data_IF_577485282341
#
_entry.id   IF_577485282341
#
_cell.length_a   1.000
_cell.length_b   1.000
_cell.length_c   1.000
_cell.angle_alpha   90.00
_cell.angle_beta   90.00
_cell.angle_gamma   90.00
#
_symmetry.space_group_name_H-M   'P 1'
#
loop_
_entity.id
_entity.type
_entity.pdbx_description
1 polymer ?
#
# COMPACT_ATOMS: atom_id res chain seq x y z
N UNK A 1 47.72 -7.12 19.75
CA UNK A 1 46.26 -7.12 19.39
C UNK A 1 45.42 -7.25 19.27
N UNK A 2 44.61 -5.84 18.41
CA UNK A 2 43.38 -5.51 18.16
C UNK A 2 42.27 -6.72 18.20
N UNK A 3 41.54 -6.98 18.15
CA UNK A 3 40.30 -7.77 18.36
C UNK A 3 39.16 -6.91 17.60
N UNK A 4 39.28 -8.01 16.37
CA UNK A 4 38.66 -7.46 15.02
C UNK A 4 36.77 -7.82 15.45
N UNK A 5 36.36 -6.69 15.72
CA UNK A 5 34.74 -7.04 16.45
C UNK A 5 34.24 -6.71 14.54
N UNK A 6 34.53 -8.16 14.20
CA UNK A 6 33.30 -8.51 13.46
C UNK A 6 31.94 -7.63 13.27
N UNK A 7 31.59 -6.50 11.97
CA UNK A 7 30.52 -6.06 12.46
C UNK A 7 29.46 -7.03 12.45
N UNK A 8 28.29 -6.91 13.61
CA UNK A 8 27.14 -7.28 13.79
C UNK A 8 26.67 -7.66 12.04
N UNK A 9 26.58 -9.02 11.72
CA UNK A 9 25.22 -9.17 10.52
C UNK A 9 26.19 -8.87 8.38
N UNK A 10 27.11 -9.27 8.39
CA UNK A 10 27.13 -9.34 7.03
C UNK A 10 26.68 -10.36 6.57
N UNK A 11 25.49 -9.24 5.56
CA UNK A 11 24.92 -10.38 5.01
C UNK A 11 25.37 -10.38 3.41
N UNK A 12 25.76 -11.41 2.57
CA UNK A 12 26.45 -11.35 1.86
C UNK A 12 25.11 -11.04 0.27
N UNK A 13 24.37 -10.41 0.71
CA UNK A 13 23.35 -9.06 -0.18
C UNK A 13 22.28 -9.09 0.12
N UNK A 14 21.33 -8.28 -1.03
CA UNK A 14 20.60 -7.99 0.04
C UNK A 14 19.16 -7.87 -1.51
N UNK A 15 18.03 -8.31 -0.69
CA UNK A 15 16.63 -8.85 -1.82
C UNK A 15 16.08 -7.59 -1.21
N UNK A 16 15.52 -6.91 -2.82
CA UNK A 16 14.64 -5.71 -2.70
C UNK A 16 13.67 -5.80 -3.10
N UNK A 17 12.46 -5.34 -2.58
CA UNK A 17 11.27 -5.40 -3.30
C UNK A 17 10.86 -4.00 -3.49
N UNK A 18 11.45 -4.03 -5.00
CA UNK A 18 11.55 -2.84 -5.21
C UNK A 18 11.85 -3.26 -6.98
N UNK A 19 11.79 -2.15 -8.49
CA UNK A 19 11.88 -2.74 -9.35
C UNK A 19 13.26 -1.76 -9.80
N UNK A 20 14.03 -2.11 -10.95
CA UNK A 20 15.34 -1.61 -11.33
C UNK A 20 15.38 -0.08 -12.02
N UNK A 21 13.91 -0.67 -12.69
CA UNK A 21 13.82 0.91 -13.59
C UNK A 21 12.58 2.12 -12.30
N UNK A 22 12.17 1.56 -11.39
CA UNK A 22 11.94 2.69 -10.63
C UNK A 22 13.27 3.48 -9.55
N UNK A 23 14.05 2.40 -9.26
CA UNK A 23 15.08 2.72 -8.27
C UNK A 23 16.49 3.29 -9.10
N UNK A 24 16.50 3.17 -10.51
CA UNK A 24 17.30 3.60 -11.25
C UNK A 24 19.02 3.73 -10.78
N UNK A 25 19.69 4.33 -10.93
CA UNK A 25 21.45 4.46 -10.39
C UNK A 25 21.32 4.23 -9.19
N UNK A 26 20.13 4.64 -8.08
CA UNK A 26 20.20 3.84 -6.94
C UNK A 26 20.52 3.01 -6.81
N UNK A 27 20.15 1.56 -7.49
CA UNK A 27 20.28 0.34 -7.62
C UNK A 27 21.92 -0.06 -7.09
N UNK A 28 23.04 0.41 -7.72
CA UNK A 28 24.02 0.60 -7.61
C UNK A 28 24.39 0.86 -6.48
N UNK A 29 24.12 1.94 -5.97
CA UNK A 29 24.56 2.10 -4.52
C UNK A 29 24.23 1.54 -3.37
N UNK A 30 22.79 0.66 -3.57
CA UNK A 30 22.09 0.24 -2.50
C UNK A 30 22.98 -0.84 -1.57
N UNK A 31 23.79 -1.96 -2.52
CA UNK A 31 25.35 -2.72 -1.80
C UNK A 31 25.59 -2.08 -0.74
N UNK A 32 26.67 -0.70 -1.53
CA UNK A 32 27.17 0.09 -0.05
C UNK A 32 26.44 0.48 0.85
N UNK A 33 25.13 0.33 1.41
CA UNK A 33 24.78 0.59 2.49
C UNK A 33 24.54 -0.59 3.34
N UNK A 34 25.10 -1.56 3.05
CA UNK A 34 25.05 -3.16 3.76
C UNK A 34 26.21 -3.48 3.85
N UNK A 35 27.00 -3.50 2.70
CA UNK A 35 28.49 -4.29 2.87
C UNK A 35 29.07 -3.92 1.18
N UNK A 36 30.67 -3.67 1.22
CA UNK A 36 31.35 -2.96 0.41
C UNK A 36 31.34 -4.32 -0.64
N UNK A 37 31.17 -5.36 -0.83
CA UNK A 37 31.34 -6.66 -1.49
C UNK A 37 29.84 -7.11 -1.88
N UNK A 38 28.35 -6.37 -0.80
CA UNK A 38 27.40 -6.96 -1.22
C UNK A 38 27.06 -6.85 -2.37
N UNK A 39 25.59 -8.23 -3.29
CA UNK A 39 25.16 -7.33 -4.17
C UNK A 39 23.62 -7.03 -3.71
N UNK A 40 23.00 -6.23 -4.53
CA UNK A 40 21.35 -5.97 -3.79
C UNK A 40 20.77 -6.77 -5.81
N UNK A 41 19.63 -7.55 -5.48
CA UNK A 41 18.72 -7.92 -6.07
C UNK A 41 17.17 -6.94 -6.06
N UNK A 42 16.52 -6.31 -6.91
CA UNK A 42 15.26 -5.70 -7.21
C UNK A 42 14.52 -6.66 -7.54
N UNK A 43 14.29 -7.71 -7.15
CA UNK A 43 12.69 -8.93 -7.35
C UNK A 43 11.01 -8.50 -7.19
N UNK A 44 11.42 -6.70 -6.96
CA UNK A 44 10.03 -6.39 -6.96
C UNK A 44 9.03 -6.83 -8.32
N UNK A 45 7.41 -5.99 -7.89
CA UNK A 45 6.70 -6.31 -6.97
C UNK A 45 6.23 -7.46 -6.38
N UNK A 46 6.48 -8.10 -5.28
CA UNK A 46 6.36 -9.00 -4.75
C UNK A 46 5.14 -8.83 -3.76
N UNK A 47 4.25 -8.56 -4.00
CA UNK A 47 2.35 -8.67 -3.49
C UNK A 47 1.50 -9.54 -2.93
N UNK A 48 1.27 -9.51 -1.92
CA UNK A 48 0.35 -10.70 -1.94
C UNK A 48 -1.00 -10.50 -2.18
N UNK A 49 -1.13 -11.12 -3.22
CA UNK A 49 -2.14 -11.20 -3.62
C UNK A 49 -2.92 -12.58 -3.64
N UNK A 50 -2.54 -13.11 -4.15
CA UNK A 50 -2.48 -14.88 -4.08
C UNK A 50 -3.10 -15.35 -2.68
N UNK A 51 -3.63 -15.23 -1.67
CA UNK A 51 -4.08 -15.56 -0.44
C UNK A 51 -5.90 -15.34 -0.53
N UNK A 52 -6.02 -14.42 -1.28
CA UNK A 52 -7.37 -14.33 -1.22
C UNK A 52 -8.55 -15.83 -1.80
N UNK A 53 -8.38 -16.89 -2.11
CA UNK A 53 -8.86 -17.79 -2.64
C UNK A 53 -8.65 -19.28 -1.76
N UNK A 54 -7.79 -19.39 -0.59
CA UNK A 54 -7.87 -20.81 0.15
C UNK A 54 -7.25 -20.87 1.49
N UNK A 55 -7.25 -19.94 2.49
CA UNK A 55 -7.49 -20.20 4.10
C UNK A 55 -8.32 -20.52 4.85
N UNK A 56 -8.42 -22.09 5.16
CA UNK A 56 -9.25 -22.42 6.06
C UNK A 56 -8.62 -22.15 7.69
N UNK A 57 -9.45 -20.73 8.45
CA UNK A 57 -8.90 -20.95 9.49
C UNK A 57 -9.73 -19.51 10.45
N UNK A 58 -10.27 -19.88 11.48
CA UNK A 58 -11.72 -19.59 11.99
C UNK A 58 -11.79 -17.78 12.08
N UNK A 59 -10.65 -16.81 12.20
CA UNK A 59 -10.68 -16.07 11.28
C UNK A 59 -11.13 -15.10 10.21
N UNK A 60 -11.34 -16.19 9.55
CA UNK A 60 -11.24 -15.95 8.03
C UNK A 60 -12.79 -15.78 7.25
N UNK A 61 -13.85 -16.05 8.57
CA UNK A 61 -15.62 -16.14 8.03
C UNK A 61 -15.65 -14.37 8.02
N UNK A 62 -15.25 -13.96 9.03
CA UNK A 62 -15.44 -12.25 9.24
C UNK A 62 -15.24 -11.27 8.04
N UNK A 63 -13.53 -11.55 7.93
CA UNK A 63 -12.48 -11.15 6.55
C UNK A 63 -13.41 -11.28 5.40
N UNK A 64 -14.00 -12.58 4.83
CA UNK A 64 -14.37 -12.94 4.01
C UNK A 64 -15.80 -12.86 3.64
N UNK A 65 -16.73 -12.25 4.64
CA UNK A 65 -18.19 -12.03 4.41
C UNK A 65 -17.69 -10.30 4.28
N UNK A 66 -16.74 -9.80 5.04
CA UNK A 66 -16.58 -8.44 4.75
C UNK A 66 -16.18 -8.14 3.29
N UNK A 67 -15.35 -8.58 2.72
CA UNK A 67 -14.45 -8.77 1.52
C UNK A 67 -15.80 -8.71 0.69
N UNK A 68 -17.10 -9.82 0.87
CA UNK A 68 -17.87 -9.77 -0.55
C UNK A 68 -18.78 -8.40 -0.24
N UNK A 69 -19.52 -8.35 0.69
CA UNK A 69 -20.20 -6.92 1.22
C UNK A 69 -19.63 -6.24 0.45
N UNK A 70 -18.03 -5.36 0.63
CA UNK A 70 -17.52 -4.07 -0.22
C UNK A 70 -16.88 -4.43 -1.97
N UNK A 71 -16.94 -5.23 -1.58
CA UNK A 71 -16.70 -5.73 -3.00
C UNK A 71 -17.96 -5.98 -4.13
N UNK A 72 -19.32 -6.43 -3.28
CA UNK A 72 -20.61 -6.14 -4.26
C UNK A 72 -20.80 -4.87 -3.58
N UNK A 73 -20.40 -4.16 -3.33
CA UNK A 73 -20.87 -1.94 -3.05
C UNK A 73 -20.05 -1.77 -4.28
N UNK A 74 -18.28 -2.15 -4.57
CA UNK A 74 -17.67 -1.71 -5.66
C UNK A 74 -18.48 -2.01 -6.97
N UNK A 75 -19.04 -3.43 -7.23
CA UNK A 75 -19.63 -3.61 -8.31
C UNK A 75 -20.60 -2.89 -8.91
N UNK A 76 -21.72 -2.65 -7.86
CA UNK A 76 -22.77 -1.95 -7.98
C UNK A 76 -22.55 -0.11 -8.64
N UNK A 77 -21.26 0.22 -8.51
CA UNK A 77 -20.97 1.71 -8.79
C UNK A 77 -20.31 1.71 -10.28
N UNK A 78 -21.10 0.81 -11.01
CA UNK A 78 -21.12 0.62 -12.14
C UNK A 78 -21.96 1.91 -13.34
N UNK A 79 -21.03 2.84 -13.97
CA UNK A 79 -21.43 4.33 -14.63
C UNK A 79 -20.68 5.07 -14.87
N UNK A 80 -18.97 5.08 -14.99
CA UNK A 80 -17.76 5.94 -14.99
C UNK A 80 -17.43 6.87 -14.24
N UNK A 81 -18.04 7.07 -12.76
CA UNK A 81 -17.36 7.25 -11.48
C UNK A 81 -16.28 6.72 -10.78
N UNK A 82 -14.97 7.30 -10.74
CA UNK A 82 -14.55 6.44 -9.64
C UNK A 82 -14.48 6.32 -8.40
N UNK A 83 -13.93 5.55 -7.71
CA UNK A 83 -14.38 5.70 -6.17
C UNK A 83 -12.54 5.77 -6.01
N UNK A 84 -13.02 6.60 -4.59
CA UNK A 84 -11.89 7.23 -3.98
C UNK A 84 -11.31 5.86 -2.82
N UNK A 85 -10.32 4.93 -3.04
CA UNK A 85 -9.73 4.12 -1.78
C UNK A 85 -9.22 5.32 -0.76
N UNK A 86 -9.69 5.00 0.42
CA UNK A 86 -9.19 5.76 1.38
C UNK A 86 -8.37 4.54 2.77
N UNK A 87 -7.00 4.71 3.07
CA UNK A 87 -6.67 4.00 4.18
C UNK A 87 -5.21 4.27 4.45
N UNK A 88 -5.16 4.34 5.69
CA UNK A 88 -3.63 5.11 6.49
C UNK A 88 -3.22 4.22 7.06
N UNK A 89 -3.36 2.62 6.17
CA UNK A 89 -2.54 1.31 6.47
C UNK A 89 -2.58 0.89 8.53
N UNK A 90 -1.77 0.21 8.90
CA UNK A 90 -2.05 -0.59 10.47
C UNK A 90 -1.02 0.32 10.95
N UNK A 91 -0.29 1.45 10.61
CA UNK A 91 0.94 2.23 11.26
C UNK A 91 0.64 3.71 11.99
N UNK A 92 -0.52 3.72 11.29
CA UNK A 92 -0.94 5.38 11.38
C UNK A 92 -1.98 5.34 12.46
N UNK A 93 -1.80 6.15 13.76
CA UNK A 93 -3.04 6.61 14.19
C UNK A 93 -3.53 8.03 14.36
N UNK A 94 -5.35 7.96 14.08
CA UNK A 94 -5.59 8.94 14.02
C UNK A 94 -6.88 9.26 15.49
N UNK A 95 -6.78 10.71 15.97
CA UNK A 95 -7.92 11.23 16.81
C UNK A 95 -9.32 11.00 16.20
N UNK A 96 -10.05 10.35 17.28
CA UNK A 96 -11.82 10.96 16.76
C UNK A 96 -12.33 11.90 15.87
N UNK A 97 -11.07 13.32 16.25
CA UNK A 97 -11.61 14.75 16.10
C UNK A 97 -11.25 14.85 14.48
N UNK A 98 -9.72 14.15 13.91
CA UNK A 98 -9.10 13.95 12.95
C UNK A 98 -9.87 13.17 11.78
N UNK A 99 -10.56 11.96 11.94
CA UNK A 99 -11.92 10.77 11.55
C UNK A 99 -12.36 11.50 11.23
N UNK A 100 -12.87 12.42 12.00
CA UNK A 100 -14.23 13.24 11.89
C UNK A 100 -14.08 14.45 10.65
N UNK A 101 -13.26 14.95 11.06
CA UNK A 101 -12.23 15.43 9.98
C UNK A 101 -12.56 15.36 8.28
N UNK A 102 -11.80 14.05 8.73
CA UNK A 102 -11.89 12.92 7.09
C UNK A 102 -13.32 13.05 6.50
N UNK A 103 -14.11 12.41 7.66
CA UNK A 103 -15.57 11.98 7.27
C UNK A 103 -16.11 12.96 7.06
N UNK A 104 -16.30 14.25 7.28
CA UNK A 104 -17.00 15.43 6.80
C UNK A 104 -16.58 16.24 5.22
N UNK A 105 -15.08 16.10 5.18
CA UNK A 105 -14.05 16.55 4.38
C UNK A 105 -14.44 15.36 2.97
N UNK A 106 -14.68 14.13 2.49
CA UNK A 106 -15.33 12.90 1.84
C UNK A 106 -16.67 13.67 1.71
N UNK A 107 -17.75 13.30 2.77
CA UNK A 107 -19.02 14.08 2.68
C UNK A 107 -18.81 15.34 1.78
N UNK A 108 -18.24 16.21 2.07
CA UNK A 108 -18.66 17.55 1.48
C UNK A 108 -18.03 17.61 -0.28
N UNK A 109 -17.05 16.36 -0.34
CA UNK A 109 -16.53 16.77 -1.26
C UNK A 109 -17.29 15.98 -2.84
N UNK A 110 -18.42 14.78 -2.31
CA UNK A 110 -19.54 14.41 -3.12
C UNK A 110 -18.99 13.38 -3.84
N UNK A 111 -18.16 13.13 -4.35
CA UNK A 111 -17.29 11.92 -4.74
C UNK A 111 -17.80 10.26 -4.09
N UNK A 112 -17.48 9.40 -5.05
CA UNK A 112 -17.73 8.09 -3.99
C UNK A 112 -16.47 7.85 -3.76
N UNK A 113 -16.62 6.95 -2.17
CA UNK A 113 -15.62 6.32 -1.57
C UNK A 113 -15.54 5.07 -0.82
N UNK A 114 -14.53 4.36 -0.74
CA UNK A 114 -14.22 3.31 -0.09
C UNK A 114 -12.91 3.23 0.94
N UNK A 115 -13.71 4.02 2.51
CA UNK A 115 -12.87 4.22 3.84
C UNK A 115 -13.04 2.84 4.54
N UNK A 116 -11.50 2.36 4.90
CA UNK A 116 -10.79 1.20 5.68
C UNK A 116 -10.49 1.80 6.46
N UNK A 117 -11.14 1.83 7.94
CA UNK A 117 -10.97 2.07 9.16
C UNK A 117 -10.43 1.24 10.19
N UNK A 118 -9.26 1.32 10.76
CA UNK A 118 -8.84 0.26 11.76
C UNK A 118 -9.79 -0.32 13.21
N UNK A 119 -10.06 -1.06 13.12
CA UNK A 119 -10.83 -1.91 13.89
C UNK A 119 -10.21 -2.06 15.80
N UNK A 120 -9.71 -1.44 15.98
CA UNK A 120 -9.44 -1.17 17.65
C UNK A 120 -9.57 0.03 18.29
N UNK A 121 -10.16 1.32 16.87
CA UNK A 121 -10.77 2.66 17.23
C UNK A 121 -12.29 2.74 17.87
N UNK A 122 -12.25 3.38 18.79
CA UNK A 122 -13.55 3.70 18.86
C UNK A 122 -14.23 4.67 18.62
N UNK A 123 -14.18 4.94 17.27
CA UNK A 123 -14.44 5.88 16.44
C UNK A 123 -15.75 4.89 15.37
N UNK A 124 -16.85 5.89 15.16
CA UNK A 124 -17.79 5.50 13.93
C UNK A 124 -18.52 6.97 14.06
N UNK A 125 -18.49 7.11 12.86
CA UNK A 125 -19.45 7.73 12.52
C UNK A 125 -20.76 8.16 12.70
N UNK A 126 -21.60 8.81 12.50
CA UNK A 126 -23.09 9.03 13.52
C UNK A 126 -24.35 8.46 12.08
N UNK A 127 -25.46 8.46 12.32
CA UNK A 127 -25.98 7.54 12.10
C UNK A 127 -26.81 8.67 10.51
N UNK A 128 -27.00 10.00 11.53
CA UNK A 128 -27.11 10.97 10.24
C UNK A 128 -26.08 11.41 9.09
N UNK A 129 -24.43 11.37 9.36
CA UNK A 129 -23.53 10.61 8.84
C UNK A 129 -23.62 9.70 7.54
N UNK A 130 -23.96 8.80 7.87
CA UNK A 130 -24.13 7.56 7.53
C UNK A 130 -25.22 7.81 6.60
N UNK A 131 -26.39 8.06 6.47
CA UNK A 131 -27.50 8.28 6.12
C UNK A 131 -27.04 9.55 4.67
N UNK A 132 -26.28 10.62 5.08
CA UNK A 132 -25.67 11.28 4.04
C UNK A 132 -24.89 10.95 3.10
N UNK A 133 -24.59 9.82 3.43
CA UNK A 133 -23.29 9.53 2.36
C UNK A 133 -23.99 8.34 1.89
N UNK A 134 -25.01 7.53 2.42
CA UNK A 134 -25.40 6.26 1.66
C UNK A 134 -25.42 6.13 0.13
N UNK A 135 -25.34 4.90 -0.21
CA UNK A 135 -24.95 5.06 -1.74
C UNK A 135 -23.87 5.61 -2.69
N UNK A 136 -22.87 6.53 -1.77
CA UNK A 136 -21.25 7.18 -2.06
C UNK A 136 -20.16 6.53 -1.54
N UNK A 137 -20.68 6.69 -0.30
CA UNK A 137 -19.67 6.22 0.69
C UNK A 137 -19.84 4.45 1.68
N UNK A 138 -18.66 4.11 1.53
CA UNK A 138 -18.78 3.00 2.53
C UNK A 138 -17.72 2.56 3.57
N UNK A 139 -17.49 2.94 4.54
CA UNK A 139 -16.58 2.56 5.33
C UNK A 139 -16.44 0.77 6.00
N UNK A 140 -15.41 0.55 5.71
CA UNK A 140 -15.14 -0.63 6.07
C UNK A 140 -14.29 -0.88 7.18
N UNK A 141 -14.72 -1.42 8.51
CA UNK A 141 -13.87 -1.90 9.62
C UNK A 141 -13.37 -3.62 9.93
N UNK A 142 -12.12 -3.36 9.06
CA UNK A 142 -11.71 -5.11 9.04
C UNK A 142 -10.34 -5.25 9.21
N UNK A 143 -9.57 -4.02 9.86
CA UNK A 143 -7.98 -4.09 10.62
C UNK A 143 -8.15 -4.35 11.55
N UNK A 144 -6.89 -5.41 12.30
CA UNK A 144 -6.66 -5.36 13.83
C UNK A 144 -5.13 -4.91 14.03
N UNK A 145 -5.13 -3.65 14.33
CA UNK A 145 -3.55 -2.63 14.30
C UNK A 145 -2.94 -3.23 15.45
N UNK A 146 -2.19 -4.29 15.03
CA UNK A 146 -1.07 -5.06 16.39
C UNK A 146 0.33 -4.39 16.17
N UNK A 147 1.03 -3.09 15.11
CA UNK A 147 2.12 -2.57 15.40
C UNK A 147 2.12 -1.39 15.57
N UNK A 148 3.01 -0.77 16.37
CA UNK A 148 2.72 0.50 16.62
C UNK A 148 4.14 1.45 16.07
N UNK A 149 3.90 2.78 15.36
CA UNK A 149 4.63 3.41 15.80
C UNK A 149 4.34 4.87 15.93
N UNK A 150 4.50 5.47 16.25
CA UNK A 150 4.14 6.92 16.54
C UNK A 150 4.38 8.08 15.25
N UNK A 151 3.94 7.60 14.58
CA UNK A 151 3.78 8.47 13.18
C UNK A 151 2.50 9.97 13.85
N UNK A 152 2.95 11.39 14.27
CA UNK A 152 2.58 12.32 14.35
C UNK A 152 1.77 12.89 13.21
N UNK A 153 0.61 12.35 12.55
CA UNK A 153 0.07 13.02 11.57
C UNK A 153 -0.50 14.42 11.92
N UNK A 154 -0.08 14.91 10.21
CA UNK A 154 -0.55 17.05 10.30
C UNK A 154 -2.22 17.05 11.15
N UNK A 155 -2.06 18.35 11.36
CA UNK A 155 -3.90 18.18 11.83
C UNK A 155 -4.97 18.08 10.03
N UNK A 156 -5.19 17.68 10.59
CA UNK A 156 -6.10 17.13 9.03
C UNK A 156 -7.28 18.49 8.98
N UNK A 157 -8.08 19.05 7.68
CA UNK A 157 -8.88 20.04 7.86
C UNK A 157 -9.87 19.66 6.62
N UNK A 158 -10.94 19.53 6.80
CA UNK A 158 -12.02 18.81 5.84
C UNK A 158 -12.14 19.70 4.93
N UNK A 159 -11.52 20.75 4.56
CA UNK A 159 -11.65 22.19 3.56
C UNK A 159 -10.42 21.69 2.74
N UNK A 160 -9.23 21.11 2.89
CA UNK A 160 -8.44 20.74 2.56
C UNK A 160 -8.44 19.53 2.00
N UNK A 161 -9.21 18.17 2.95
CA UNK A 161 -9.56 16.86 2.13
C UNK A 161 -10.59 16.97 1.05
N UNK A 162 -11.67 17.59 1.46
CA UNK A 162 -12.76 18.17 0.04
C UNK A 162 -12.28 19.00 -1.18
N UNK A 163 -11.12 19.90 -0.95
CA UNK A 163 -10.41 20.58 -1.80
C UNK A 163 -9.44 20.32 -2.78
N UNK A 164 -8.01 20.47 -2.03
CA UNK A 164 -7.08 19.90 -2.43
C UNK A 164 -6.60 18.64 -2.72
N UNK A 165 -7.27 17.83 -1.72
CA UNK A 165 -7.36 16.47 -1.25
C UNK A 165 -8.31 15.84 -2.64
N UNK A 166 -9.59 15.57 -2.85
CA UNK A 166 -10.53 14.78 -3.15
C UNK A 166 -10.34 15.65 -4.57
N UNK A 167 -11.47 16.93 -4.25
CA UNK A 167 -11.76 17.47 -5.82
C UNK A 167 -10.55 17.42 -7.08
N UNK A 168 -9.54 17.88 -6.11
CA UNK A 168 -7.78 18.11 -7.34
C UNK A 168 -7.75 16.82 -7.70
N UNK A 169 -7.82 15.57 -6.51
CA UNK A 169 -7.23 13.92 -7.17
C UNK A 169 -8.42 13.85 -8.56
N UNK A 170 -9.68 13.96 -8.26
CA UNK A 170 -11.11 13.35 -8.69
C UNK A 170 -11.13 13.94 -10.00
N UNK A 171 -10.80 15.34 -10.22
CA UNK A 171 -11.41 16.12 -11.03
C UNK A 171 -10.14 17.26 -11.96
N UNK A 172 -8.99 17.52 -11.11
CA UNK A 172 -8.10 18.42 -11.38
C UNK A 172 -7.09 18.01 -12.57
N UNK A 173 -6.11 19.14 -13.07
CA UNK A 173 -5.24 18.54 -13.58
C UNK A 173 -4.26 17.73 -12.60
N UNK A 174 -3.68 18.33 -11.88
CA UNK A 174 -2.79 17.38 -10.85
C UNK A 174 -3.25 16.18 -10.63
N UNK A 175 -4.60 15.93 -10.54
CA UNK A 175 -5.35 14.26 -10.34
C UNK A 175 -5.58 13.35 -11.49
N UNK A 176 -5.54 14.21 -12.86
CA UNK A 176 -5.18 13.81 -14.37
C UNK A 176 -3.53 12.96 -14.39
N UNK A 177 -2.47 14.01 -14.01
CA UNK A 177 -1.66 13.21 -13.95
C UNK A 177 -0.69 12.87 -13.44
N UNK A 178 -1.33 12.79 -12.21
CA UNK A 178 -1.15 11.62 -11.34
C UNK A 178 -1.57 10.30 -11.25
N UNK A 179 -2.43 10.29 -11.99
CA UNK A 179 -3.28 8.76 -12.64
C UNK A 179 -2.68 7.97 -14.21
N UNK A 180 -2.36 9.51 -14.63
CA UNK A 180 -1.36 8.67 -15.93
C UNK A 180 -0.28 8.34 -15.32
N UNK A 181 0.60 8.94 -15.09
CA UNK A 181 1.98 8.29 -14.23
C UNK A 181 1.82 6.86 -13.28
N UNK A 182 0.50 7.33 -12.85
CA UNK A 182 0.51 5.56 -11.78
C UNK A 182 -0.06 4.23 -12.65
N UNK A 183 -0.82 4.95 -13.78
CA UNK A 183 -0.86 4.05 -15.07
C UNK A 183 0.72 3.51 -15.50
N UNK A 184 1.64 4.59 -16.19
CA UNK A 184 2.49 4.01 -16.68
C UNK A 184 3.64 3.17 -15.42
N UNK A 185 3.96 3.52 -14.39
CA UNK A 185 4.72 3.16 -13.27
C UNK A 185 3.82 1.43 -13.19
N UNK A 186 2.22 0.88 -13.04
CA UNK A 186 1.97 0.11 -13.22
C UNK A 186 2.47 -1.06 -14.49
N UNK A 187 2.18 -0.70 -15.81
CA UNK A 187 2.79 -1.06 -17.03
C UNK A 187 3.95 -1.62 -16.63
N UNK A 188 5.23 -0.24 -16.03
CA UNK A 188 6.28 -0.86 -15.65
C UNK A 188 6.60 -2.36 -15.00
N UNK A 189 6.13 -1.91 -13.87
CA UNK A 189 5.50 -2.88 -12.39
C UNK A 189 5.45 -4.53 -13.30
N UNK A 190 4.44 -4.32 -14.18
CA UNK A 190 4.11 -5.34 -14.62
C UNK A 190 4.92 -6.14 -15.35
N UNK A 191 5.28 -5.26 -16.40
CA UNK A 191 6.76 -6.40 -17.59
C UNK A 191 7.65 -6.72 -16.71
N UNK A 192 8.37 -5.44 -15.29
CA UNK A 192 9.09 -6.31 -15.01
C UNK A 192 9.35 -8.04 -14.09
N UNK A 193 8.37 -7.68 -13.88
CA UNK A 193 7.59 -9.31 -13.01
C UNK A 193 7.23 -10.06 -14.11
N UNK A 194 7.01 -10.12 -15.19
CA UNK A 194 6.69 -10.98 -16.20
C UNK A 194 7.75 -11.71 -16.63
N UNK A 195 7.75 -12.90 -17.19
CA UNK A 195 8.68 -13.87 -18.02
C UNK A 195 9.61 -13.24 -19.06
N UNK A 196 11.00 -13.23 -18.54
CA UNK A 196 12.11 -12.19 -19.10
C UNK A 196 12.37 -11.01 -18.94
N UNK A 197 11.51 -10.40 -17.66
CA UNK A 197 11.48 -9.07 -17.37
C UNK A 197 12.37 -8.86 -16.43
N UNK A 198 12.96 -7.89 -16.04
CA UNK A 198 14.04 -7.45 -14.97
C UNK A 198 14.11 -7.93 -13.72
N UNK A 199 12.64 -8.22 -13.31
CA UNK A 199 13.22 -8.27 -11.84
C UNK A 199 12.87 -10.49 -11.53
N UNK A 200 12.17 -11.14 -13.11
CA UNK A 200 12.75 -11.84 -13.00
C UNK A 200 13.96 -12.57 -13.20
N UNK A 201 14.80 -11.72 -14.24
CA UNK A 201 16.25 -12.17 -14.34
C UNK A 201 16.84 -11.59 -13.10
N UNK A 202 16.03 -10.56 -12.45
CA UNK A 202 17.31 -10.65 -10.92
C UNK A 202 16.65 -11.95 -10.03
N UNK A 203 15.50 -12.42 -10.00
CA UNK A 203 15.48 -13.75 -8.93
C UNK A 203 16.02 -14.57 -10.04
N UNK A 204 16.24 -15.20 -11.38
CA UNK A 204 17.29 -15.76 -12.09
C UNK A 204 18.77 -15.80 -11.34
N UNK A 205 19.04 -14.41 -11.67
CA UNK A 205 20.83 -14.32 -10.85
C UNK A 205 20.58 -14.54 -9.60
N UNK A 206 19.79 -14.65 -8.49
CA UNK A 206 19.81 -14.69 -7.19
C UNK A 206 19.76 -16.41 -6.73
N UNK A 207 19.00 -17.18 -7.72
CA UNK A 207 18.81 -18.32 -7.85
C UNK A 207 20.11 -19.22 -8.07
N UNK A 208 20.71 -18.52 -9.22
CA UNK A 208 21.55 -19.19 -9.91
C UNK A 208 23.10 -19.03 -8.17
N UNK A 209 23.60 -17.82 -7.93
CA UNK A 209 24.46 -17.39 -7.15
C UNK A 209 24.35 -18.55 -5.76
N UNK A 210 22.76 -18.84 -5.60
CA UNK A 210 22.41 -19.34 -4.34
C UNK A 210 23.25 -21.11 -4.34
N UNK A 211 22.39 -21.53 -5.54
CA UNK A 211 23.30 -22.51 -6.14
C UNK A 211 24.55 -23.22 -6.39
N UNK A 212 25.64 -22.01 -6.79
CA UNK A 212 26.69 -22.06 -6.48
C UNK A 212 27.39 -21.81 -5.45
N UNK A 213 27.01 -21.63 -4.47
CA UNK A 213 27.50 -21.61 -2.92
C UNK A 213 27.03 -22.68 -2.30
N UNK A 214 25.92 -23.17 -2.55
CA UNK A 214 25.96 -24.86 -1.91
C UNK A 214 26.86 -26.14 -2.43
N UNK A 215 27.38 -25.77 -3.62
CA UNK A 215 28.58 -26.07 -4.03
C UNK A 215 29.85 -26.24 -3.51
N UNK A 216 30.27 -25.46 -2.83
CA UNK A 216 31.80 -25.18 -2.21
C UNK A 216 31.69 -25.30 -0.96
#
# INVERSE_FOLDING_TARGET
MAASSSPPHSSWGVIVNSLTELEGEYVTALPGLYYKEAKAWCVGTVLLYDNIQGGTGGSHAKSQSLRCLYIEWLDKQDGSDVVIYVSFGTQARLSNEQMDEIADGLKMAGKRFLWVVGSSGTWGPDEGWARSVEGRGLVVRDWVGGFSSHQKLATIDRRVVCGDGVKELMGGKKGGRASERATELGTMARRAVEKDGSSAEKFDELIERLIAIERD
#
